data_IF_018313630636
#
_entry.id   IF_018313630636
#
_cell.length_a   1.000
_cell.length_b   1.000
_cell.length_c   1.000
_cell.angle_alpha   90.00
_cell.angle_beta   90.00
_cell.angle_gamma   90.00
#
_symmetry.space_group_name_H-M   'P 1'
#
loop_
_entity.id
_entity.type
_entity.pdbx_description
1 polymer ?
#
# COMPACT_ATOMS: atom_id res chain seq x y z
N UNK A 1 -19.36 -6.72 14.43
CA UNK A 1 -18.52 -6.74 12.81
C UNK A 1 -17.02 -5.81 13.63
N UNK A 2 -16.22 -6.98 12.99
CA UNK A 2 -15.20 -6.71 14.00
C UNK A 2 -14.20 -5.74 13.45
N UNK A 3 -13.67 -4.73 15.01
CA UNK A 3 -12.47 -3.13 14.54
C UNK A 3 -11.31 -4.43 13.80
N UNK A 4 -11.68 -3.96 12.58
CA UNK A 4 -9.94 -3.95 12.15
C UNK A 4 -8.71 -3.01 12.72
N UNK A 5 -7.75 -3.20 13.98
CA UNK A 5 -6.53 -2.72 14.49
C UNK A 5 -6.26 -1.36 13.78
N UNK A 6 -6.44 -0.44 14.13
CA UNK A 6 -5.35 0.88 14.71
C UNK A 6 -4.03 1.38 13.88
N UNK A 7 -4.18 1.04 12.52
CA UNK A 7 -3.64 1.62 11.68
C UNK A 7 -4.03 2.39 10.92
N UNK A 8 -4.04 3.86 11.03
CA UNK A 8 -4.55 4.94 9.91
C UNK A 8 -3.55 4.88 8.30
N UNK A 9 -3.64 4.34 7.96
CA UNK A 9 -2.56 4.44 6.50
C UNK A 9 -3.38 4.94 5.66
N UNK A 10 -3.63 6.20 5.06
CA UNK A 10 -4.25 6.18 4.12
C UNK A 10 -4.72 5.70 2.68
N UNK A 11 -5.48 5.27 2.32
CA UNK A 11 -5.66 4.69 0.94
C UNK A 11 -5.50 5.52 -0.21
N UNK A 12 -5.07 5.46 -0.88
CA UNK A 12 -4.43 6.15 -2.23
C UNK A 12 -5.70 6.32 -2.84
N UNK A 13 -5.67 7.99 -3.70
CA UNK A 13 -7.16 8.61 -4.32
C UNK A 13 -7.01 7.86 -4.99
N UNK A 14 -6.34 6.81 -6.04
CA UNK A 14 -6.50 6.35 -7.20
C UNK A 14 -7.34 4.67 -6.64
N UNK A 15 -7.05 4.04 -5.69
CA UNK A 15 -7.61 3.18 -5.10
C UNK A 15 -8.87 2.12 -5.75
N UNK A 16 -10.16 3.71 -5.64
CA UNK A 16 -11.89 2.92 -6.22
C UNK A 16 -11.55 2.78 -7.96
N UNK A 17 -10.41 3.39 -8.69
CA UNK A 17 -10.40 3.29 -9.66
C UNK A 17 -9.31 2.05 -10.39
N UNK A 18 -8.61 1.35 -9.33
CA UNK A 18 -8.15 0.21 -9.73
C UNK A 18 -9.12 -1.28 -9.72
N UNK A 19 -8.69 -2.34 -10.33
CA UNK A 19 -9.49 -3.26 -10.65
C UNK A 19 -9.37 -3.93 -9.71
N UNK A 20 -10.34 -4.99 -9.17
CA UNK A 20 -10.49 -5.56 -7.61
C UNK A 20 -9.27 -6.37 -7.46
N UNK A 21 -8.26 -6.95 -8.49
CA UNK A 21 -7.37 -7.75 -8.24
C UNK A 21 -6.03 -6.93 -7.70
N UNK A 22 -6.24 -6.17 -8.28
CA UNK A 22 -4.65 -5.02 -7.62
C UNK A 22 -5.53 -4.02 -6.67
N UNK A 23 -6.63 -4.01 -6.23
CA UNK A 23 -7.19 -3.61 -5.03
C UNK A 23 -6.86 -4.32 -3.71
N UNK A 24 -7.11 -5.52 -4.01
CA UNK A 24 -6.90 -6.66 -3.33
C UNK A 24 -5.72 -6.79 -2.42
N UNK A 25 -4.26 -6.54 -3.38
CA UNK A 25 -2.79 -6.86 -3.62
C UNK A 25 -2.62 -5.54 -3.07
N UNK A 26 -3.00 -4.34 -3.35
CA UNK A 26 -2.30 -3.19 -2.64
C UNK A 26 -2.86 -3.43 -1.00
N UNK A 27 -4.35 -3.60 -0.67
CA UNK A 27 -4.63 -3.93 0.54
C UNK A 27 -3.72 -5.50 1.31
N UNK A 28 -3.39 -6.33 0.48
CA UNK A 28 -2.35 -7.45 1.01
C UNK A 28 -1.27 -6.58 1.59
N UNK A 29 -0.23 -5.49 0.55
CA UNK A 29 0.74 -4.75 0.61
C UNK A 29 0.76 -3.87 1.67
N UNK A 30 0.16 -3.36 2.00
CA UNK A 30 -0.39 -2.39 2.99
C UNK A 30 -0.66 -2.89 4.68
N UNK A 31 -1.28 -3.93 4.56
CA UNK A 31 -1.57 -4.76 5.60
C UNK A 31 -0.07 -5.75 5.79
N UNK A 32 1.18 -6.12 5.19
CA UNK A 32 2.40 -6.28 5.86
C UNK A 32 3.34 -5.19 5.95
N UNK A 33 3.13 -4.00 5.82
CA UNK A 33 4.15 -3.07 6.05
C UNK A 33 4.44 -3.14 7.77
N UNK A 34 5.79 -3.25 7.67
CA UNK A 34 6.43 -2.85 9.10
C UNK A 34 5.96 -1.16 9.48
N UNK A 35 6.02 -1.19 10.89
CA UNK A 35 5.76 0.29 11.47
C UNK A 35 7.14 1.33 10.71
N UNK A 36 7.64 1.31 10.11
CA UNK A 36 9.16 1.96 9.56
C UNK A 36 8.29 2.10 8.10
N UNK A 37 8.30 0.59 7.80
CA UNK A 37 7.38 1.58 5.89
C UNK A 37 6.36 2.18 6.09
N UNK A 38 5.54 1.69 7.07
CA UNK A 38 3.64 2.57 7.42
C UNK A 38 4.66 3.97 7.48
N UNK A 39 5.06 4.40 8.25
CA UNK A 39 5.66 5.89 8.26
C UNK A 39 6.51 6.68 7.28
N UNK A 40 7.28 5.72 6.52
CA UNK A 40 7.38 6.17 5.02
C UNK A 40 6.41 6.24 4.04
N UNK A 41 5.41 5.26 4.32
CA UNK A 41 4.70 5.05 3.25
C UNK A 41 3.66 6.70 3.35
N UNK A 42 3.14 6.70 4.74
CA UNK A 42 2.12 7.94 4.78
C UNK A 42 3.04 8.75 4.80
N UNK A 43 4.26 9.41 4.80
CA UNK A 43 5.26 10.62 4.84
C UNK A 43 5.34 10.69 3.23
N UNK A 44 5.61 9.66 2.10
CA UNK A 44 5.59 9.64 0.38
C UNK A 44 3.70 9.60 -0.20
N UNK A 45 3.02 9.55 0.79
CA UNK A 45 1.33 9.86 0.54
C UNK A 45 1.22 11.12 0.94
N UNK A 46 1.31 11.72 1.89
CA UNK A 46 1.38 13.55 2.13
C UNK A 46 2.23 14.51 1.22
N UNK A 47 3.60 13.70 1.33
CA UNK A 47 4.35 14.79 0.24
C UNK A 47 3.72 15.09 -1.05
N UNK A 48 3.32 13.78 -1.75
CA UNK A 48 2.90 13.64 -3.09
C UNK A 48 1.58 13.87 -3.50
N UNK A 49 0.59 13.85 -2.34
CA UNK A 49 -0.77 14.03 -2.43
C UNK A 49 -1.34 13.02 -3.62
N UNK A 50 -2.28 14.25 -4.70
CA UNK A 50 -3.10 13.61 -5.71
C UNK A 50 -1.73 13.18 -6.79
N UNK A 51 -0.43 13.66 -6.45
CA UNK A 51 0.55 12.40 -7.64
C UNK A 51 0.73 11.23 -7.17
N UNK A 52 0.53 10.55 -5.75
CA UNK A 52 0.82 9.42 -5.12
C UNK A 52 0.08 8.48 -5.98
N UNK A 53 1.27 7.58 -6.55
CA UNK A 53 0.78 6.19 -7.31
C UNK A 53 1.81 5.27 -6.53
N UNK A 54 1.14 4.25 -5.79
CA UNK A 54 1.35 3.06 -4.76
C UNK A 54 1.62 2.44 -5.78
N UNK A 55 1.23 1.92 -6.88
CA UNK A 55 1.78 0.77 -8.03
C UNK A 55 2.86 1.20 -8.60
N UNK A 56 3.72 2.49 -8.46
CA UNK A 56 4.52 2.70 -9.08
C UNK A 56 5.95 3.31 -8.18
N UNK A 57 5.14 2.74 -6.67
CA UNK A 57 6.07 3.09 -5.50
C UNK A 57 7.47 1.95 -5.36
N UNK A 58 8.83 2.64 -4.78
CA UNK A 58 9.47 1.32 -4.72
C UNK A 58 9.23 0.10 -3.98
N UNK A 59 8.81 0.62 -2.71
CA UNK A 59 8.23 -0.30 -1.54
C UNK A 59 7.04 -1.18 -2.31
N UNK A 60 6.34 -0.99 -2.95
CA UNK A 60 5.37 -1.62 -3.48
C UNK A 60 5.86 -3.10 -4.41
N UNK A 61 6.67 -2.12 -5.13
CA UNK A 61 7.61 -2.64 -6.02
C UNK A 61 8.77 -4.04 -5.40
N UNK A 62 9.11 -3.54 -4.77
CA UNK A 62 10.04 -4.56 -3.90
C UNK A 62 9.48 -5.79 -3.40
N UNK A 63 7.90 -5.82 -2.70
CA UNK A 63 6.90 -6.31 -1.44
C UNK A 63 6.82 -6.98 -3.03
N UNK A 64 6.29 -6.46 -3.88
CA UNK A 64 5.79 -7.57 -5.28
C UNK A 64 6.75 -8.57 -5.85
N UNK A 65 8.05 -8.40 -5.70
CA UNK A 65 9.09 -9.47 -6.42
C UNK A 65 9.17 -10.22 -5.65
N UNK A 66 9.00 -9.72 -4.13
CA UNK A 66 9.33 -10.76 -2.82
C UNK A 66 8.44 -11.74 -2.99
N UNK A 67 7.11 -11.53 -2.90
CA UNK A 67 6.10 -12.34 -3.45
C UNK A 67 6.13 -13.52 -4.12
N UNK A 68 7.04 -12.52 -5.36
CA UNK A 68 6.99 -13.85 -6.94
C UNK A 68 8.66 -14.44 -6.56
N UNK A 69 8.79 -14.63 -5.70
CA UNK A 69 10.48 -15.35 -5.25
C UNK A 69 9.81 -16.55 -4.46
N UNK A 70 9.03 -16.46 -3.47
CA UNK A 70 8.73 -17.08 -2.21
C UNK A 70 7.69 -18.27 -2.98
N UNK A 71 7.61 -18.07 -4.57
CA UNK A 71 6.82 -19.40 -5.22
C UNK A 71 7.68 -19.99 -6.50
#
# INVERSE_FOLDING_TARGET
MSSLNNFEIPLPDQFEKYNEETRNTIMQYLSELSSIQQKAYCIAYHHLGSSFNILKSNGYIEWKKEKTRDK
#
